data_IF_595833125450
#
_entry.id   IF_595833125450
#
_cell.length_a   1.000
_cell.length_b   1.000
_cell.length_c   1.000
_cell.angle_alpha   90.00
_cell.angle_beta   90.00
_cell.angle_gamma   90.00
#
_symmetry.space_group_name_H-M   'P 1'
#
loop_
_entity.id
_entity.type
_entity.pdbx_description
1 polymer ?
#
# COMPACT_ATOMS: atom_id res chain seq x y z
N UNK A 1 0.50 52.18 -4.41
CA UNK A 1 0.60 51.22 -5.59
C UNK A 1 1.95 50.60 -5.42
N UNK A 2 3.26 51.03 -4.79
CA UNK A 2 4.26 49.95 -4.62
C UNK A 2 3.90 48.47 -3.61
N UNK A 3 3.58 49.30 -2.08
CA UNK A 3 2.83 48.13 -1.37
C UNK A 3 1.87 47.14 -2.11
N UNK A 4 0.78 47.50 -3.11
CA UNK A 4 -0.22 46.62 -3.39
C UNK A 4 0.80 45.44 -4.17
N UNK A 5 1.01 45.94 -5.46
CA UNK A 5 2.54 45.71 -6.07
C UNK A 5 3.72 44.20 -5.13
N UNK A 6 4.14 44.35 -4.41
CA UNK A 6 4.94 43.79 -3.44
C UNK A 6 4.25 42.79 -2.66
N UNK A 7 2.52 43.24 -1.79
CA UNK A 7 1.64 42.19 -1.66
C UNK A 7 1.21 40.74 -2.64
N UNK A 8 0.93 41.48 -3.44
CA UNK A 8 0.56 40.72 -4.74
C UNK A 8 1.94 40.15 -5.49
N UNK A 9 2.57 40.20 -5.58
CA UNK A 9 4.26 39.58 -5.95
C UNK A 9 4.25 38.26 -4.92
N UNK A 10 4.53 38.89 -3.58
CA UNK A 10 4.57 37.98 -2.04
C UNK A 10 3.42 36.57 -2.54
N UNK A 11 2.37 37.19 -2.83
CA UNK A 11 1.06 36.46 -2.42
C UNK A 11 1.29 35.44 -3.72
N UNK A 12 1.27 35.35 -4.81
CA UNK A 12 1.55 34.76 -5.85
C UNK A 12 3.06 33.32 -6.26
N UNK A 13 3.95 34.05 -5.51
CA UNK A 13 4.93 33.07 -5.70
C UNK A 13 5.36 32.22 -4.56
N UNK A 14 4.44 32.78 -2.94
CA UNK A 14 3.90 32.04 -2.01
C UNK A 14 3.08 31.08 -2.77
N UNK A 15 2.07 31.45 -3.08
CA UNK A 15 1.31 30.06 -3.36
C UNK A 15 2.07 29.31 -4.41
N UNK A 16 2.88 29.71 -6.41
CA UNK A 16 3.45 28.80 -6.52
C UNK A 16 4.18 27.81 -5.57
N UNK A 17 5.07 27.91 -4.78
CA UNK A 17 5.69 27.19 -3.75
C UNK A 17 4.97 26.25 -3.52
N UNK A 18 4.09 26.71 -2.47
CA UNK A 18 3.33 25.87 -1.93
C UNK A 18 2.86 24.74 -2.82
N UNK A 19 1.99 25.16 -4.10
CA UNK A 19 1.22 24.28 -5.08
C UNK A 19 2.89 23.40 -5.48
N UNK A 20 3.99 24.17 -5.69
CA UNK A 20 4.87 23.57 -5.98
C UNK A 20 4.96 21.76 -5.45
N UNK A 21 5.46 22.87 -4.27
CA UNK A 21 5.09 21.56 -2.98
C UNK A 21 4.75 20.24 -2.75
N UNK A 22 3.10 21.01 -2.88
CA UNK A 22 1.97 19.79 -2.89
C UNK A 22 2.04 18.61 -3.60
N UNK A 23 2.06 19.42 -5.19
CA UNK A 23 2.53 18.52 -6.68
C UNK A 23 3.94 17.29 -6.55
N UNK A 24 4.92 18.18 -6.10
CA UNK A 24 6.11 17.39 -5.66
C UNK A 24 5.82 15.92 -4.98
N UNK A 25 4.87 16.32 -4.02
CA UNK A 25 5.17 14.90 -3.26
C UNK A 25 3.70 14.22 -3.16
N UNK A 26 3.43 13.49 -3.88
CA UNK A 26 2.43 12.10 -3.78
C UNK A 26 2.03 11.27 -2.46
N UNK A 27 1.47 11.25 -1.65
CA UNK A 27 1.54 10.34 -0.74
C UNK A 27 0.31 9.21 -1.16
N UNK A 28 0.63 8.10 -1.49
CA UNK A 28 -0.03 6.85 -1.72
C UNK A 28 -0.38 6.69 -0.99
N UNK A 29 -1.51 6.49 -0.25
CA UNK A 29 -2.04 5.71 0.79
C UNK A 29 -2.43 4.56 0.54
N UNK A 30 -1.44 3.62 1.85
CA UNK A 30 -1.70 2.05 1.70
C UNK A 30 -3.42 1.85 2.08
N UNK A 31 -4.11 1.18 1.57
CA UNK A 31 -5.30 1.59 2.02
C UNK A 31 -5.24 0.05 3.25
N UNK A 32 -4.70 -0.62 3.33
CA UNK A 32 -4.84 -1.31 4.66
C UNK A 32 -3.24 -1.52 5.50
N UNK A 33 -3.09 -1.08 6.56
CA UNK A 33 -2.49 -1.63 7.92
C UNK A 33 -2.57 -2.75 9.00
N UNK A 34 -3.95 -2.99 9.08
CA UNK A 34 -3.71 -3.98 10.13
C UNK A 34 -4.81 -4.82 9.64
N UNK A 35 -4.72 -6.37 10.21
CA UNK A 35 -6.09 -7.36 10.13
C UNK A 35 -7.44 -6.81 10.06
N UNK A 36 -7.42 -5.81 10.83
CA UNK A 36 -9.14 -5.28 11.01
C UNK A 36 -9.28 -4.49 10.41
N UNK A 37 -8.40 -3.39 9.38
CA UNK A 37 -8.71 -3.21 8.05
C UNK A 37 -9.63 -3.67 7.33
N UNK A 38 -8.76 -5.12 7.26
CA UNK A 38 -8.93 -5.71 6.03
C UNK A 38 -10.46 -6.52 6.51
N UNK A 39 -11.06 -6.61 7.64
CA UNK A 39 -12.17 -7.60 8.06
C UNK A 39 -13.14 -5.95 8.26
N UNK A 40 -12.80 -5.11 8.33
CA UNK A 40 -14.01 -4.16 8.34
C UNK A 40 -14.27 -4.01 6.69
N UNK A 41 -13.67 -4.37 5.65
CA UNK A 41 -13.76 -4.05 4.63
C UNK A 41 -15.03 -5.21 3.85
N UNK A 42 -15.87 -5.38 3.28
CA UNK A 42 -16.96 -6.47 3.20
C UNK A 42 -16.84 -6.78 1.67
N UNK A 43 -15.81 -6.09 0.93
CA UNK A 43 -15.65 -6.05 -0.42
C UNK A 43 -14.58 -7.14 -0.90
N UNK A 44 -13.33 -7.16 0.01
CA UNK A 44 -12.32 -7.47 -0.56
C UNK A 44 -11.79 -8.85 0.02
N UNK A 45 -11.57 -10.50 -0.79
CA UNK A 45 -11.39 -11.16 -0.38
C UNK A 45 -10.13 -11.51 0.18
N UNK A 46 -9.59 -12.36 1.15
CA UNK A 46 -8.57 -12.52 1.84
C UNK A 46 -8.02 -13.96 1.12
N UNK A 47 -6.78 -14.39 0.67
CA UNK A 47 -6.16 -15.61 0.53
C UNK A 47 -5.13 -15.53 1.14
N UNK A 48 -5.70 -17.07 1.62
CA UNK A 48 -4.86 -17.49 2.93
C UNK A 48 -3.59 -18.87 2.42
N UNK A 49 -3.25 -18.76 2.82
CA UNK A 49 -2.25 -20.64 2.60
C UNK A 49 -2.85 -21.92 3.03
N UNK A 50 -3.30 -22.67 1.96
CA UNK A 50 -3.96 -24.12 2.02
C UNK A 50 -2.64 -24.95 2.71
N UNK A 51 -3.15 -25.54 3.67
CA UNK A 51 -2.54 -26.69 4.63
C UNK A 51 -1.75 -26.17 5.18
N UNK A 52 -1.27 -24.81 5.95
CA UNK A 52 -0.52 -24.29 6.26
C UNK A 52 -1.09 -24.65 7.92
N UNK A 53 0.16 -24.26 8.81
CA UNK A 53 0.25 -23.91 10.12
C UNK A 53 -1.28 -23.19 11.03
N UNK A 54 -1.22 -21.79 10.05
CA UNK A 54 -2.20 -20.68 9.96
C UNK A 54 -3.31 -20.92 9.27
N UNK A 55 -3.74 -21.72 8.80
CA UNK A 55 -5.01 -22.93 8.32
C UNK A 55 -5.35 -23.46 10.22
N UNK A 56 -4.83 -24.68 9.67
CA UNK A 56 -5.17 -25.00 11.07
C UNK A 56 -5.24 -24.21 12.92
N UNK A 57 -4.53 -23.03 12.95
CA UNK A 57 -4.80 -22.31 13.46
C UNK A 57 -6.33 -21.73 13.48
N UNK A 58 -6.40 -20.65 12.49
CA UNK A 58 -7.64 -20.25 12.48
C UNK A 58 -8.94 -21.36 12.48
N UNK A 59 -8.81 -22.55 12.05
CA UNK A 59 -9.87 -23.86 12.28
C UNK A 59 -10.15 -24.00 13.39
N UNK A 60 -9.16 -24.31 14.62
CA UNK A 60 -8.87 -24.38 15.86
C UNK A 60 -9.63 -23.62 16.63
N UNK A 61 -9.59 -22.37 16.37
CA UNK A 61 -9.56 -20.76 17.38
C UNK A 61 -11.57 -21.18 17.57
N UNK A 62 -12.29 -20.87 18.92
CA UNK A 62 -13.30 -20.45 18.81
C UNK A 62 -13.60 -19.34 19.28
N UNK A 63 -12.61 -17.82 19.49
CA UNK A 63 -13.06 -16.71 19.88
C UNK A 63 -12.04 -15.78 19.26
N UNK A 64 -12.78 -14.58 19.50
CA UNK A 64 -11.45 -13.10 18.97
C UNK A 64 -11.03 -13.20 17.27
N UNK A 65 -10.27 -12.55 17.13
CA UNK A 65 -10.54 -11.85 15.65
C UNK A 65 -10.13 -13.04 14.69
N UNK A 66 -9.23 -13.98 15.17
CA UNK A 66 -9.15 -15.19 14.25
C UNK A 66 -10.01 -15.98 13.94
N UNK A 67 -11.58 -16.05 14.43
CA UNK A 67 -12.66 -16.35 14.55
C UNK A 67 -13.19 -15.45 13.61
N UNK A 68 -13.35 -14.24 13.38
CA UNK A 68 -13.77 -13.60 12.55
C UNK A 68 -13.18 -13.49 11.34
N UNK A 69 -11.78 -13.73 11.21
CA UNK A 69 -11.11 -14.08 9.71
C UNK A 69 -12.16 -15.61 9.44
N UNK A 70 -11.92 -16.56 10.28
CA UNK A 70 -12.58 -18.11 9.67
C UNK A 70 -14.51 -17.46 9.57
N UNK A 71 -15.01 -16.58 9.44
CA UNK A 71 -16.86 -16.31 9.44
C UNK A 71 -16.68 -15.69 8.28
N UNK A 72 -15.28 -15.03 7.57
CA UNK A 72 -15.39 -14.87 6.32
C UNK A 72 -16.08 -16.35 5.64
N UNK A 73 -15.53 -17.01 5.57
CA UNK A 73 -15.21 -18.29 4.62
C UNK A 73 -16.60 -18.19 4.34
N UNK A 74 -17.51 -18.27 5.62
CA UNK A 74 -19.00 -18.25 5.00
C UNK A 74 -19.61 -17.51 3.99
N UNK A 75 -18.98 -16.49 4.09
CA UNK A 75 -19.18 -15.44 3.52
C UNK A 75 -19.02 -15.60 1.77
N UNK A 76 -17.88 -16.33 1.68
CA UNK A 76 -17.22 -16.29 0.43
C UNK A 76 -15.73 -15.33 0.27
N UNK A 77 -16.03 -14.37 1.69
CA UNK A 77 -14.84 -13.69 1.35
C UNK A 77 -13.00 -14.19 2.14
N UNK A 78 -13.29 -15.50 2.28
CA UNK A 78 -11.75 -15.78 2.55
C UNK A 78 -11.79 -17.26 1.27
N UNK A 79 -10.54 -17.03 0.92
CA UNK A 79 -9.83 -18.23 0.35
C UNK A 79 -8.77 -18.86 0.24
N UNK A 80 -8.55 -20.55 0.10
CA UNK A 80 -7.01 -21.08 0.29
C UNK A 80 -6.85 -21.55 -0.60
N UNK A 81 -5.20 -20.81 -0.95
CA UNK A 81 -4.43 -21.17 -1.96
C UNK A 81 -3.32 -21.92 -1.55
N UNK A 82 -2.95 -23.15 -2.27
CA UNK A 82 -1.13 -23.58 -2.12
C UNK A 82 -0.11 -23.03 -2.42
N UNK A 83 0.65 -23.43 -1.62
CA UNK A 83 2.25 -22.19 -1.99
C UNK A 83 2.34 -22.30 -3.44
N UNK A 84 1.84 -23.15 -4.23
CA UNK A 84 2.39 -23.08 -5.81
C UNK A 84 1.86 -21.86 -6.51
N UNK A 85 0.36 -21.83 -6.15
CA UNK A 85 -0.16 -20.90 -6.51
C UNK A 85 -0.55 -19.46 -6.53
N UNK A 86 0.03 -19.16 -5.41
CA UNK A 86 0.40 -17.99 -4.40
C UNK A 86 1.04 -16.51 -5.21
N UNK A 87 1.95 -17.31 -5.80
CA UNK A 87 2.50 -16.71 -6.86
C UNK A 87 1.78 -15.62 -8.45
N UNK A 88 1.34 -17.04 -8.44
CA UNK A 88 -0.40 -16.30 -9.62
C UNK A 88 -1.12 -15.53 -9.13
N UNK A 89 -1.44 -15.82 -7.76
CA UNK A 89 -2.65 -15.41 -7.35
C UNK A 89 -2.43 -13.34 -7.26
N UNK A 90 -1.38 -13.39 -7.19
CA UNK A 90 -0.70 -11.92 -6.77
C UNK A 90 -0.59 -11.58 -7.74
N UNK A 91 -0.77 -12.03 -9.21
CA UNK A 91 -0.53 -11.36 -10.44
C UNK A 91 -2.09 -11.20 -11.00
N UNK A 92 -2.86 -12.55 -10.79
CA UNK A 92 -4.42 -12.20 -10.91
C UNK A 92 -5.38 -12.15 -10.11
N UNK A 93 -5.38 -11.99 -8.85
CA UNK A 93 -6.34 -11.48 -8.08
C UNK A 93 -5.97 -10.64 -6.58
N UNK A 94 -4.53 -9.98 -6.66
CA UNK A 94 -4.03 -9.64 -6.29
C UNK A 94 -4.16 -7.86 -6.60
N UNK A 95 -3.46 -8.28 -7.86
CA UNK A 95 -3.20 -6.90 -8.62
C UNK A 95 -4.25 -5.81 -9.29
N UNK A 96 -5.29 -6.39 -9.55
CA UNK A 96 -6.61 -5.71 -9.42
C UNK A 96 -7.17 -5.08 -8.90
N UNK A 97 -6.57 -5.22 -7.61
CA UNK A 97 -7.14 -4.72 -6.65
C UNK A 97 -8.46 -5.04 -5.70
N UNK A 98 -9.06 -5.88 -5.91
CA UNK A 98 -10.29 -7.01 -5.26
C UNK A 98 -9.67 -7.99 -4.20
N UNK A 99 -8.34 -8.41 -3.65
CA UNK A 99 -7.31 -9.41 -3.00
C UNK A 99 -6.57 -8.98 -2.22
N UNK A 100 -6.48 -9.44 -1.10
CA UNK A 100 -5.36 -9.44 -0.79
C UNK A 100 -4.66 -10.61 0.36
N UNK A 101 -3.28 -10.75 -0.29
CA UNK A 101 -2.87 -11.94 0.72
C UNK A 101 -2.14 -11.86 1.81
N UNK A 102 -2.45 -12.97 2.48
CA UNK A 102 -2.22 -12.94 3.63
C UNK A 102 -1.25 -14.03 4.01
N UNK A 103 0.06 -13.92 3.99
CA UNK A 103 1.08 -15.17 4.50
C UNK A 103 2.26 -14.51 5.20
N UNK A 104 2.93 -15.51 5.83
CA UNK A 104 4.49 -14.87 6.76
C UNK A 104 5.29 -13.98 5.59
N UNK A 105 5.71 -13.05 6.48
CA UNK A 105 6.69 -11.88 5.75
C UNK A 105 7.48 -12.58 4.89
N UNK A 106 8.27 -13.63 4.99
CA UNK A 106 9.86 -13.97 4.14
C UNK A 106 8.89 -14.68 3.05
N UNK A 107 7.76 -15.15 3.48
CA UNK A 107 7.02 -16.03 1.65
C UNK A 107 6.76 -14.57 0.90
N UNK A 108 5.87 -13.80 1.48
CA UNK A 108 5.34 -12.73 0.58
C UNK A 108 6.63 -11.52 -0.23
N UNK A 109 7.65 -11.39 0.86
CA UNK A 109 8.95 -10.87 0.77
C UNK A 109 9.90 -11.33 -0.43
N UNK A 110 9.43 -12.75 -0.55
CA UNK A 110 10.06 -13.70 -2.01
C UNK A 110 9.43 -13.27 -2.67
N UNK A 111 7.82 -13.74 -2.65
CA UNK A 111 7.21 -13.48 -3.79
C UNK A 111 6.78 -12.20 -4.53
N UNK A 112 7.39 -11.47 -4.04
CA UNK A 112 7.39 -10.01 -4.86
C UNK A 112 8.62 -9.82 -4.74
N UNK A 113 9.85 -9.76 -4.28
CA UNK A 113 11.30 -9.74 -5.18
C UNK A 113 11.29 -10.48 -6.11
N UNK A 114 10.29 -11.71 -6.65
CA UNK A 114 10.46 -12.55 -7.77
C UNK A 114 9.65 -11.93 -8.26
N UNK A 115 8.73 -11.27 -8.68
CA UNK A 115 8.03 -10.46 -9.36
C UNK A 115 8.76 -9.49 -9.95
N UNK A 116 9.54 -8.68 -9.10
CA UNK A 116 10.51 -7.40 -9.41
C UNK A 116 11.25 -7.92 -9.97
N UNK A 117 12.19 -9.23 -9.85
CA UNK A 117 13.37 -9.83 -10.88
C UNK A 117 12.52 -10.11 -12.35
N UNK A 118 11.56 -10.60 -12.50
CA UNK A 118 10.59 -10.67 -13.94
C UNK A 118 10.69 -9.25 -14.32
N UNK A 119 9.95 -8.13 -13.80
CA UNK A 119 8.74 -7.16 -14.26
C UNK A 119 9.63 -5.57 -14.00
N UNK A 120 10.37 -5.81 -12.99
CA UNK A 120 11.33 -4.37 -13.04
C UNK A 120 10.61 -3.59 -12.36
N UNK A 121 9.28 -3.70 -11.79
CA UNK A 121 8.39 -3.13 -11.13
C UNK A 121 8.01 -3.72 -9.46
N UNK A 122 7.69 -2.13 -8.82
CA UNK A 122 7.13 -3.00 -7.61
C UNK A 122 5.68 -2.54 -7.32
N UNK A 123 5.12 -3.23 -7.86
CA UNK A 123 3.23 -3.11 -7.78
C UNK A 123 2.38 -3.41 -6.40
N UNK A 124 3.32 -4.30 -5.70
CA UNK A 124 2.90 -4.45 -4.64
C UNK A 124 3.66 -3.94 -3.35
N UNK A 125 2.82 -3.76 -2.33
CA UNK A 125 3.24 -3.19 -0.87
C UNK A 125 2.98 -4.33 0.19
N UNK A 126 3.70 -4.62 1.12
CA UNK A 126 3.41 -4.84 2.44
C UNK A 126 2.81 -3.96 3.70
N UNK A 127 1.75 -4.73 4.54
CA UNK A 127 1.49 -4.00 5.46
C UNK A 127 2.49 -3.56 6.71
N UNK A 128 2.19 -2.43 7.17
CA UNK A 128 3.26 -2.21 8.35
C UNK A 128 3.23 -3.37 9.60
N UNK A 129 1.85 -3.38 9.80
CA UNK A 129 1.84 -4.62 11.14
C UNK A 129 1.42 -5.76 11.27
N UNK A 130 2.53 -6.89 11.29
CA UNK A 130 1.94 -8.38 11.54
C UNK A 130 0.88 -8.46 12.79
N UNK A 131 0.42 -9.35 12.30
CA UNK A 131 -0.46 -9.90 13.10
C UNK A 131 -0.32 -11.23 14.00
N UNK A 132 0.37 -12.14 13.63
CA UNK A 132 0.59 -13.36 13.87
C UNK A 132 2.56 -13.62 14.30
N UNK A 133 2.59 -13.49 14.98
CA UNK A 133 4.29 -13.76 15.07
C UNK A 133 4.57 -15.05 14.77
N UNK A 134 5.42 -15.40 13.67
CA UNK A 134 6.09 -16.66 13.14
C UNK A 134 7.32 -16.95 12.82
N UNK A 135 7.67 -18.11 13.74
CA UNK A 135 9.32 -18.62 14.54
C UNK A 135 9.28 -19.65 13.32
N UNK A 136 10.97 -19.64 13.01
CA UNK A 136 11.38 -20.26 12.38
C UNK A 136 12.06 -21.58 13.47
N UNK A 137 11.96 -22.82 13.22
CA UNK A 137 12.58 -23.66 14.33
C UNK A 137 13.25 -25.14 13.49
N UNK A 138 14.23 -25.85 14.28
CA UNK A 138 14.63 -27.28 13.87
C UNK A 138 14.26 -28.07 14.57
N UNK A 139 13.59 -28.54 14.01
CA UNK A 139 13.01 -29.56 14.33
C UNK A 139 13.43 -31.47 13.86
N UNK A 140 13.81 -31.79 15.01
CA UNK A 140 14.45 -33.14 14.70
C UNK A 140 13.49 -34.60 15.48
N UNK A 141 13.23 -35.47 15.47
CA UNK A 141 13.23 -36.63 15.78
C UNK A 141 13.02 -36.09 17.53
N UNK A 142 12.13 -36.84 18.47
CA UNK A 142 11.68 -37.14 19.44
C UNK A 142 13.25 -37.51 20.68
N UNK A 143 13.42 -37.04 21.16
CA UNK A 143 15.08 -37.98 22.26
C UNK A 143 16.40 -37.63 21.62
N UNK A 144 16.31 -36.93 20.41
CA UNK A 144 17.65 -36.72 19.69
C UNK A 144 18.67 -36.12 20.80
N UNK A 145 20.04 -36.83 21.05
CA UNK A 145 20.94 -35.90 21.97
C UNK A 145 21.43 -34.96 21.56
N UNK A 146 21.30 -34.54 20.34
CA UNK A 146 22.11 -33.28 19.37
C UNK A 146 21.53 -32.16 19.30
N UNK A 147 20.03 -32.06 19.69
CA UNK A 147 19.15 -31.01 19.80
C UNK A 147 19.48 -29.83 21.14
N UNK A 148 20.26 -30.15 21.96
CA UNK A 148 20.75 -29.20 23.03
C UNK A 148 21.96 -28.42 21.90
N UNK A 149 23.13 -29.59 21.98
CA UNK A 149 24.22 -29.01 21.13
C UNK A 149 23.67 -28.13 19.48
N UNK A 150 22.69 -28.05 18.91
CA UNK A 150 22.38 -27.67 18.14
C UNK A 150 21.60 -26.46 17.75
N UNK A 151 21.23 -26.60 19.38
CA UNK A 151 20.16 -24.88 19.97
C UNK A 151 20.90 -24.19 20.20
N UNK A 152 21.93 -24.57 21.07
CA UNK A 152 22.68 -23.49 21.39
C UNK A 152 23.76 -22.77 20.35
N UNK A 153 23.93 -23.43 19.42
CA UNK A 153 24.66 -22.97 17.87
C UNK A 153 23.98 -22.29 17.70
N UNK A 154 22.67 -22.49 17.16
CA UNK A 154 21.45 -21.42 16.18
C UNK A 154 21.16 -20.07 17.24
N UNK A 155 21.00 -20.42 18.43
CA UNK A 155 21.29 -19.21 19.46
C UNK A 155 22.48 -18.13 19.24
N UNK A 156 24.00 -18.81 19.31
CA UNK A 156 25.14 -18.56 19.24
C UNK A 156 25.07 -17.53 17.65
N UNK A 157 24.43 -18.62 16.57
CA UNK A 157 23.89 -17.88 15.23
C UNK A 157 23.10 -16.67 15.11
N UNK A 158 22.34 -16.26 16.19
CA UNK A 158 21.31 -15.73 15.57
C UNK A 158 21.64 -14.30 16.64
N UNK A 159 22.15 -14.25 17.79
CA UNK A 159 22.39 -13.43 19.03
C UNK A 159 24.07 -12.86 17.67
N UNK A 160 24.84 -13.48 17.39
CA UNK A 160 25.50 -12.90 16.46
C UNK A 160 25.37 -11.99 15.48
N UNK A 161 23.95 -11.95 14.79
CA UNK A 161 23.31 -11.28 13.83
C UNK A 161 23.82 -11.62 12.59
N UNK A 162 24.25 -12.67 12.37
CA UNK A 162 24.86 -13.48 11.05
C UNK A 162 24.01 -14.42 10.22
N UNK A 163 23.02 -14.81 11.20
CA UNK A 163 21.49 -15.55 10.58
C UNK A 163 20.88 -14.53 9.97
N UNK A 164 20.47 -13.38 10.32
CA UNK A 164 20.09 -11.90 9.37
C UNK A 164 20.97 -11.60 8.27
N UNK A 165 22.13 -11.54 8.52
CA UNK A 165 23.12 -11.24 7.44
C UNK A 165 23.03 -12.39 6.14
N UNK A 166 22.98 -13.50 6.41
CA UNK A 166 22.49 -14.63 5.07
C UNK A 166 21.93 -14.76 4.69
N UNK A 167 20.24 -14.74 5.77
CA UNK A 167 19.03 -14.80 5.56
C UNK A 167 18.39 -13.41 4.10
N UNK A 168 19.22 -12.07 4.53
CA UNK A 168 18.55 -11.07 3.63
C UNK A 168 19.53 -11.51 2.36
N UNK A 169 20.48 -12.24 2.18
CA UNK A 169 21.54 -12.33 1.24
C UNK A 169 21.23 -13.44 0.35
N UNK A 170 20.02 -14.48 0.86
CA UNK A 170 19.30 -15.59 0.24
C UNK A 170 17.86 -15.05 -0.81
N UNK A 171 17.60 -13.44 -0.51
CA UNK A 171 16.00 -13.08 -0.77
C UNK A 171 16.91 -11.87 -1.87
N UNK A 172 17.31 -12.15 -2.94
CA UNK A 172 17.61 -11.38 -4.01
C UNK A 172 16.37 -10.03 -4.37
N UNK A 173 17.03 -9.19 -4.07
CA UNK A 173 16.13 -7.67 -4.62
C UNK A 173 15.19 -7.65 -3.44
N UNK A 174 15.08 -8.42 -2.23
CA UNK A 174 14.14 -8.30 -0.85
C UNK A 174 13.58 -6.83 -0.60
N UNK A 175 15.10 -5.70 -0.67
CA UNK A 175 14.97 -4.62 -0.60
C UNK A 175 14.54 -3.34 -1.44
N UNK A 176 14.64 -3.78 -2.60
CA UNK A 176 14.36 -2.92 -3.59
C UNK A 176 12.44 -2.68 -3.47
N UNK A 177 11.54 -3.45 -3.57
CA UNK A 177 10.38 -2.67 -2.62
C UNK A 177 10.26 -2.70 -1.69
N UNK A 178 10.51 -2.85 -0.66
CA UNK A 178 10.44 -2.37 0.80
C UNK A 178 10.52 -1.16 1.09
N UNK A 179 10.83 -0.32 -0.01
CA UNK A 179 11.04 1.15 0.14
C UNK A 179 9.24 1.41 -0.29
N UNK A 180 8.33 1.28 0.23
CA UNK A 180 7.18 2.06 0.07
C UNK A 180 7.66 3.75 0.66
N UNK A 181 7.71 4.36 -0.82
CA UNK A 181 7.88 5.68 -0.49
C UNK A 181 6.57 6.12 0.13
N UNK A 182 6.60 6.41 1.30
CA UNK A 182 5.13 7.00 1.27
C UNK A 182 5.01 8.34 0.75
N UNK A 183 6.37 8.91 -0.05
CA UNK A 183 6.21 10.02 -1.33
C UNK A 183 6.92 10.04 -2.29
N UNK A 184 6.15 9.36 -3.24
CA UNK A 184 6.71 9.51 -4.59
C UNK A 184 7.17 10.42 -5.11
N UNK A 185 8.16 10.90 -5.47
CA UNK A 185 8.44 12.25 -6.11
C UNK A 185 8.09 11.72 -8.06
N UNK A 186 6.66 11.71 -8.09
CA UNK A 186 6.45 11.93 -9.82
C UNK A 186 6.95 13.31 -10.45
N UNK A 187 7.51 13.13 -11.49
CA UNK A 187 7.58 13.70 -12.47
C UNK A 187 6.37 13.86 -12.95
N UNK A 188 4.91 13.88 -12.89
CA UNK A 188 3.94 13.54 -13.39
C UNK A 188 3.48 15.31 -13.95
N UNK A 189 3.51 15.07 -15.69
CA UNK A 189 2.93 16.52 -16.45
C UNK A 189 1.64 16.55 -15.82
N UNK A 190 1.53 17.76 -15.35
CA UNK A 190 0.06 17.94 -14.89
C UNK A 190 -1.19 17.61 -15.71
N UNK A 191 -2.30 17.12 -15.53
CA UNK A 191 -3.40 16.94 -15.98
C UNK A 191 -4.32 17.81 -16.17
N UNK A 192 -5.26 17.88 -17.16
CA UNK A 192 -5.95 18.82 -17.33
C UNK A 192 -7.34 19.12 -16.38
N UNK A 193 -7.20 17.99 -15.84
CA UNK A 193 -8.22 17.15 -15.18
C UNK A 193 -8.20 18.32 -13.43
N UNK A 194 -7.00 18.41 -13.17
CA UNK A 194 -6.28 19.53 -12.06
C UNK A 194 -6.51 20.60 -12.37
N UNK A 195 -6.60 21.27 -14.01
CA UNK A 195 -6.81 22.57 -14.06
C UNK A 195 -8.24 22.83 -14.32
N UNK A 196 -9.31 22.29 -14.44
CA UNK A 196 -10.41 22.69 -14.81
C UNK A 196 -11.03 23.24 -13.78
N UNK A 197 -10.80 23.63 -12.77
CA UNK A 197 -11.36 24.68 -11.84
C UNK A 197 -11.07 25.93 -12.29
N UNK A 198 -9.50 26.04 -12.87
CA UNK A 198 -9.31 27.58 -13.03
C UNK A 198 -10.17 27.60 -14.71
N UNK A 199 -10.30 26.92 -15.96
CA UNK A 199 -11.39 27.20 -16.39
C UNK A 199 -12.41 27.60 -16.26
N UNK A 200 -13.35 27.06 -15.42
CA UNK A 200 -15.01 26.93 -14.93
C UNK A 200 -14.45 28.34 -14.22
N UNK A 201 -13.69 29.16 -13.44
CA UNK A 201 -13.53 30.31 -13.03
C UNK A 201 -13.23 31.46 -14.03
N UNK A 202 -12.61 31.02 -15.17
CA UNK A 202 -12.46 32.31 -15.84
C UNK A 202 -13.60 31.91 -17.04
N UNK A 203 -14.09 31.16 -17.46
CA UNK A 203 -16.02 31.12 -18.07
C UNK A 203 -16.80 31.77 -17.15
N UNK A 204 -16.73 31.71 -15.74
CA UNK A 204 -17.68 32.25 -14.90
C UNK A 204 -17.77 33.94 -14.75
N UNK A 205 -16.24 34.53 -14.80
CA UNK A 205 -15.93 35.58 -15.08
C UNK A 205 -16.21 36.73 -16.60
N UNK A 206 -15.96 35.27 -17.33
CA UNK A 206 -16.31 35.81 -19.25
C UNK A 206 -17.83 36.06 -19.06
N UNK A 207 -18.64 35.04 -18.20
CA UNK A 207 -20.04 35.29 -18.57
C UNK A 207 -20.40 36.30 -17.83
N UNK A 208 -20.39 36.59 -16.82
CA UNK A 208 -20.84 37.87 -15.78
C UNK A 208 -20.34 39.24 -16.57
N UNK A 209 -18.89 39.42 -17.23
CA UNK A 209 -18.66 40.38 -18.00
C UNK A 209 -19.70 40.09 -19.08
N UNK A 210 -19.88 39.57 -19.58
CA UNK A 210 -20.89 39.61 -20.59
C UNK A 210 -22.29 40.43 -20.48
N UNK A 211 -22.97 39.45 -19.50
CA UNK A 211 -24.09 39.86 -18.58
C UNK A 211 -24.37 40.84 -18.39
N UNK A 212 -23.58 41.98 -17.46
CA UNK A 212 -23.10 42.81 -17.26
C UNK A 212 -22.53 44.10 -18.48
N UNK A 213 -22.44 44.01 -19.47
CA UNK A 213 -22.35 44.91 -20.54
C UNK A 213 -23.62 44.74 -21.09
N UNK A 214 -24.80 43.18 -21.52
CA UNK A 214 -25.84 43.36 -22.20
C UNK A 214 -27.10 43.95 -21.13
N UNK A 215 -26.52 44.26 -19.71
CA UNK A 215 -27.62 44.72 -19.21
C UNK A 215 -27.22 46.59 -19.34
N UNK A 216 -26.28 47.22 -19.69
CA UNK A 216 -25.39 48.07 -19.63
C UNK A 216 -26.38 48.84 -21.00
N UNK A 217 -25.88 48.09 -22.23
CA UNK A 217 -26.60 48.50 -23.23
C UNK A 217 -28.49 48.58 -23.21
N UNK A 218 -28.63 47.68 -22.35
CA UNK A 218 -30.29 47.23 -22.51
C UNK A 218 -30.96 48.60 -22.01
N UNK A 219 -30.64 48.93 -20.54
CA UNK A 219 -30.57 50.22 -20.02
C UNK A 219 -30.27 51.44 -20.51
N UNK A 220 -29.19 51.76 -21.01
CA UNK A 220 -29.26 53.01 -21.79
C UNK A 220 -29.78 53.20 -23.26
N UNK A 221 -30.16 51.62 -24.24
CA UNK A 221 -31.34 51.75 -25.36
C UNK A 221 -32.65 52.00 -24.97
N UNK A 222 -33.36 51.84 -23.99
CA UNK A 222 -34.93 51.87 -23.52
C UNK A 222 -34.95 53.47 -22.02
N UNK A 223 -33.28 53.94 -22.28
CA UNK A 223 -33.36 55.53 -21.43
C UNK A 223 -33.51 56.54 -22.34
#
# INVERSE_FOLDING_TARGET
MGIWMLTTLVLTRGYAGTLMSLLAVRHVRQPYHTLMDVLDDPEVIQIWQKNSANEQLLRSVTSGIYREVMNQEELGLLIFRTQGQLSESLTSLVKPGGHVLIDVDVTVRNLIAGIFSQSGRCDYFVSRDGFLPSYGVVASQKGNPLIPAISKRVMQLTSSGIFEYWFEKQIPNSTSCLITPSTVVERVPLSLASLWGVFVMLAAGLTSSVIAFCLENFITYFS
#
